data_IF_135662967684
#
_entry.id   IF_135662967684
#
_cell.length_a   1.000
_cell.length_b   1.000
_cell.length_c   1.000
_cell.angle_alpha   90.00
_cell.angle_beta   90.00
_cell.angle_gamma   90.00
#
_symmetry.space_group_name_H-M   'P 1'
#
loop_
_entity.id
_entity.type
_entity.pdbx_description
1 polymer ?
#
# COMPACT_ATOMS: atom_id res chain seq x y z
N UNK A 1 -10.72 15.83 0.37
CA UNK A 1 -9.43 15.29 -0.13
C UNK A 1 -8.55 14.28 -0.21
N UNK A 2 -9.13 14.28 -2.01
CA UNK A 2 -8.48 12.94 -2.79
C UNK A 2 -7.26 12.45 -3.23
N UNK A 3 -6.57 12.11 -2.62
CA UNK A 3 -5.16 12.15 -2.69
C UNK A 3 -5.03 10.24 -3.89
N UNK A 4 -4.34 11.06 -5.10
CA UNK A 4 -4.01 9.96 -6.06
C UNK A 4 -2.63 9.11 -5.69
N UNK A 5 -2.09 8.33 -6.08
CA UNK A 5 -0.18 7.58 -6.01
C UNK A 5 0.01 7.07 -6.80
N UNK A 6 0.69 7.14 -8.03
CA UNK A 6 1.36 6.14 -8.56
C UNK A 6 1.86 5.01 -7.41
N UNK A 7 2.25 3.41 -8.42
CA UNK A 7 2.93 2.71 -7.73
C UNK A 7 4.21 3.21 -7.44
N UNK A 8 4.96 3.68 -8.93
CA UNK A 8 6.25 3.87 -8.71
C UNK A 8 6.50 5.11 -7.67
N UNK A 9 5.58 6.20 -6.85
CA UNK A 9 5.73 6.96 -6.16
C UNK A 9 5.43 6.08 -4.69
N UNK A 10 4.92 5.45 -4.66
CA UNK A 10 4.64 4.19 -3.01
C UNK A 10 6.12 3.77 -3.05
N UNK A 11 6.65 2.92 -4.26
CA UNK A 11 7.53 2.30 -4.48
C UNK A 11 8.86 3.20 -4.08
N UNK A 12 8.80 4.66 -4.33
CA UNK A 12 10.26 5.40 -3.34
C UNK A 12 10.31 5.68 -2.35
N UNK A 13 8.44 5.85 -1.95
CA UNK A 13 8.56 6.24 -0.38
C UNK A 13 8.32 4.46 0.35
N UNK A 14 7.96 3.93 0.32
CA UNK A 14 8.98 2.98 0.92
C UNK A 14 9.85 2.77 0.67
N UNK A 15 10.90 2.59 -0.22
CA UNK A 15 12.35 3.08 0.10
C UNK A 15 12.81 3.60 1.04
N UNK A 16 12.38 5.01 0.99
CA UNK A 16 13.03 6.16 1.88
C UNK A 16 12.54 5.79 2.84
N UNK A 17 11.83 5.31 3.62
CA UNK A 17 11.28 4.49 5.13
C UNK A 17 12.64 3.63 5.41
N UNK A 18 13.10 2.85 4.48
CA UNK A 18 13.70 1.25 4.49
C UNK A 18 15.19 2.11 4.66
N UNK A 19 15.68 3.49 4.22
CA UNK A 19 16.94 3.40 3.57
C UNK A 19 17.52 4.61 4.30
N UNK A 20 16.79 5.08 5.53
CA UNK A 20 17.10 6.25 6.16
C UNK A 20 16.78 7.89 5.93
N UNK A 21 15.45 7.40 5.05
CA UNK A 21 14.98 8.98 4.26
C UNK A 21 15.53 9.55 2.95
N UNK A 22 16.26 8.68 2.73
CA UNK A 22 17.01 8.97 0.74
C UNK A 22 16.29 8.85 -0.53
N UNK A 23 15.68 9.51 -0.21
CA UNK A 23 14.39 9.74 -2.03
C UNK A 23 15.59 9.26 -3.12
N UNK A 24 15.11 8.03 -3.70
CA UNK A 24 16.23 7.48 -4.69
C UNK A 24 15.30 8.12 -5.90
N UNK A 25 16.03 8.50 -6.76
CA UNK A 25 15.52 8.31 -8.50
C UNK A 25 15.32 6.86 -8.99
N UNK A 26 14.08 6.80 -9.70
CA UNK A 26 13.81 5.49 -10.17
C UNK A 26 14.60 5.59 -11.26
N UNK A 27 14.79 4.54 -11.85
CA UNK A 27 16.36 4.94 -13.17
C UNK A 27 15.99 3.16 -14.11
N UNK A 28 15.29 3.46 -15.28
CA UNK A 28 15.13 2.25 -16.14
C UNK A 28 16.41 1.90 -16.92
N UNK A 29 17.48 1.05 -16.94
CA UNK A 29 18.42 0.93 -17.48
C UNK A 29 17.87 -0.25 -18.69
N UNK A 30 17.82 0.08 -19.92
CA UNK A 30 17.77 -1.25 -21.00
C UNK A 30 18.78 -2.07 -21.60
N UNK A 31 19.74 -1.44 -21.80
CA UNK A 31 20.87 -2.02 -22.38
C UNK A 31 21.59 -2.33 -21.34
N UNK A 32 22.47 -3.69 -21.62
CA UNK A 32 23.81 -4.63 -20.71
C UNK A 32 24.69 -3.09 -20.38
N UNK A 33 25.29 -2.71 -20.99
CA UNK A 33 26.38 -1.04 -20.87
C UNK A 33 25.63 -0.02 -19.84
N UNK A 34 24.21 -0.11 -20.29
CA UNK A 34 23.36 1.19 -18.70
C UNK A 34 23.55 0.37 -17.77
N UNK A 35 23.48 -0.72 -17.54
CA UNK A 35 22.98 -1.99 -16.16
C UNK A 35 24.82 -1.93 -15.96
N UNK A 36 25.63 -2.03 -16.55
CA UNK A 36 26.94 -2.05 -15.99
C UNK A 36 27.67 -0.61 -15.58
N UNK A 37 26.84 0.45 -16.23
CA UNK A 37 27.22 1.86 -15.29
C UNK A 37 26.73 2.72 -14.57
N UNK A 38 25.56 1.62 -13.88
CA UNK A 38 24.55 1.77 -13.13
C UNK A 38 24.98 2.49 -11.83
N UNK A 39 24.55 3.94 -11.51
CA UNK A 39 25.05 4.05 -10.34
C UNK A 39 23.46 5.23 -9.65
N UNK A 40 22.93 4.59 -8.26
CA UNK A 40 21.84 4.83 -7.48
C UNK A 40 21.97 6.24 -7.46
N UNK A 41 21.70 7.49 -7.89
CA UNK A 41 20.83 8.81 -7.76
C UNK A 41 19.95 9.41 -6.70
N UNK A 42 20.07 9.93 -5.48
CA UNK A 42 19.23 10.50 -4.62
C UNK A 42 18.73 12.18 -5.45
N UNK A 43 17.18 12.29 -5.46
CA UNK A 43 17.02 13.00 -5.07
C UNK A 43 16.45 14.60 -4.15
N UNK A 44 16.77 13.97 -3.01
CA UNK A 44 16.41 14.85 -1.64
C UNK A 44 16.86 13.53 -0.04
N UNK A 45 16.77 14.02 0.58
CA UNK A 45 16.61 13.11 1.74
C UNK A 45 15.68 13.78 2.40
N UNK A 46 14.52 13.13 2.91
CA UNK A 46 13.26 13.32 4.31
C UNK A 46 13.80 13.58 5.36
N UNK A 47 13.93 14.41 5.74
CA UNK A 47 14.29 14.45 7.53
C UNK A 47 12.81 13.31 7.64
N UNK A 48 13.32 12.79 8.22
CA UNK A 48 12.65 11.70 9.32
C UNK A 48 12.84 11.39 10.63
N UNK A 49 12.73 12.54 11.41
CA UNK A 49 12.72 12.35 13.19
C UNK A 49 12.90 10.84 13.68
N UNK A 50 14.09 10.42 14.44
CA UNK A 50 13.94 9.40 15.11
C UNK A 50 12.56 8.64 15.90
N UNK A 51 12.34 9.41 16.54
CA UNK A 51 10.66 9.05 17.31
C UNK A 51 9.63 8.80 16.53
N UNK A 52 9.39 9.90 15.15
CA UNK A 52 8.35 9.49 14.19
C UNK A 52 8.77 8.47 13.32
N UNK A 53 9.73 8.06 13.25
CA UNK A 53 9.70 6.40 12.49
C UNK A 53 9.95 5.42 13.36
N UNK A 54 10.13 5.39 14.50
CA UNK A 54 11.05 4.78 15.62
C UNK A 54 9.84 3.33 15.34
N UNK A 55 8.36 3.56 15.24
CA UNK A 55 7.50 2.55 15.00
C UNK A 55 7.11 2.11 14.27
N UNK A 56 7.31 2.94 13.03
CA UNK A 56 6.99 2.56 11.49
C UNK A 56 7.39 1.07 11.04
N UNK A 57 8.83 1.12 11.36
CA UNK A 57 9.44 0.00 10.51
C UNK A 57 9.16 -1.41 11.27
N UNK A 58 8.72 -1.76 12.74
CA UNK A 58 8.62 -2.49 13.59
C UNK A 58 6.96 -2.75 13.31
N UNK A 59 6.02 -1.85 12.79
CA UNK A 59 4.96 -2.01 12.26
C UNK A 59 4.70 -2.34 11.15
N UNK A 60 5.74 -2.35 10.46
CA UNK A 60 5.57 -2.99 9.28
C UNK A 60 6.16 -4.44 9.02
N UNK A 61 7.35 -4.60 9.99
CA UNK A 61 7.32 -5.83 9.94
C UNK A 61 6.14 -6.67 10.54
N UNK A 62 5.52 -5.95 11.80
CA UNK A 62 4.51 -6.68 12.44
C UNK A 62 3.51 -7.07 11.56
N UNK A 63 2.75 -6.28 10.67
CA UNK A 63 1.51 -6.14 9.34
C UNK A 63 1.79 -7.42 8.26
N UNK A 64 3.44 -7.81 8.14
CA UNK A 64 4.19 -8.94 7.35
C UNK A 64 3.75 -10.09 7.92
N UNK A 65 4.35 -9.90 9.44
CA UNK A 65 4.99 -11.54 10.25
C UNK A 65 3.43 -12.21 10.64
N UNK A 66 2.59 -10.76 11.65
CA UNK A 66 1.73 -11.41 12.14
C UNK A 66 0.28 -10.86 12.03
N UNK A 67 0.46 -10.13 11.28
CA UNK A 67 -0.59 -8.94 10.93
C UNK A 67 -1.48 -9.49 9.36
N UNK A 68 -1.95 -8.32 8.87
CA UNK A 68 -2.74 -8.14 7.64
C UNK A 68 -2.12 -9.12 6.50
N UNK A 69 -0.73 -8.64 6.25
CA UNK A 69 0.11 -9.43 5.08
C UNK A 69 0.42 -10.77 5.53
N UNK A 70 0.27 -11.37 6.89
CA UNK A 70 0.68 -12.59 6.98
C UNK A 70 0.40 -13.92 6.36
N UNK A 71 -0.80 -14.24 5.86
CA UNK A 71 -0.93 -15.05 4.56
C UNK A 71 -0.35 -15.17 3.30
N UNK A 72 0.44 -13.81 2.93
CA UNK A 72 0.83 -13.48 2.02
C UNK A 72 1.94 -13.75 1.75
N UNK A 73 3.03 -13.33 2.73
CA UNK A 73 4.46 -13.10 2.81
C UNK A 73 5.15 -14.04 3.64
N UNK A 74 6.43 -14.62 3.17
CA UNK A 74 6.88 -15.84 4.26
C UNK A 74 8.01 -14.50 4.99
N UNK A 75 7.99 -14.67 6.14
CA UNK A 75 8.68 -13.85 7.50
C UNK A 75 9.81 -14.30 7.42
N UNK A 76 10.12 -15.34 6.85
CA UNK A 76 11.68 -15.95 6.60
C UNK A 76 12.79 -14.97 5.45
N UNK A 77 11.96 -14.38 4.47
CA UNK A 77 12.41 -13.78 3.93
C UNK A 77 12.69 -12.23 4.62
N UNK A 78 12.39 -12.01 5.51
CA UNK A 78 12.70 -10.64 6.37
C UNK A 78 11.79 -9.08 5.62
N UNK A 79 10.56 -9.87 5.14
CA UNK A 79 9.74 -8.25 4.41
C UNK A 79 9.55 -8.02 5.67
N UNK A 80 9.62 -6.47 5.33
CA UNK A 80 8.68 -4.94 5.93
C UNK A 80 7.56 -5.09 5.18
N UNK A 81 6.57 -4.36 5.13
CA UNK A 81 5.07 -3.50 4.43
C UNK A 81 3.80 -3.40 5.02
N UNK A 82 3.90 -3.15 4.16
CA UNK A 82 2.04 -2.64 4.94
C UNK A 82 1.13 -2.33 4.29
N UNK A 83 -0.48 -2.94 4.24
CA UNK A 83 -1.42 -3.00 3.17
C UNK A 83 -2.33 -2.01 3.28
N UNK A 84 -3.24 -1.84 2.19
CA UNK A 84 -3.65 -0.76 1.88
C UNK A 84 -5.59 -1.50 1.33
N UNK A 85 -6.46 -1.33 2.12
CA UNK A 85 -7.39 -1.50 0.98
C UNK A 85 -8.87 0.03 0.82
N UNK A 86 -8.56 0.11 -0.58
CA UNK A 86 -9.85 1.34 -0.39
C UNK A 86 -10.74 0.79 -1.62
N UNK A 87 -11.77 1.71 -2.10
CA UNK A 87 -12.63 1.71 -3.13
C UNK A 87 -12.40 3.00 -3.51
N UNK A 88 -12.11 2.84 -5.24
CA UNK A 88 -11.96 3.22 -6.16
C UNK A 88 -12.44 3.29 -7.56
N UNK A 89 -13.46 4.25 -7.78
CA UNK A 89 -14.82 4.19 -9.09
C UNK A 89 -15.66 2.51 -8.62
N UNK A 90 -15.83 2.76 -8.01
CA UNK A 90 -17.00 1.33 -7.23
C UNK A 90 -16.38 0.45 -7.50
N UNK A 91 -15.21 0.12 -7.27
CA UNK A 91 -14.50 -1.18 -7.34
C UNK A 91 -13.02 -0.99 -6.04
N UNK A 92 -13.01 -2.64 -5.51
CA UNK A 92 -12.32 -2.36 -4.57
C UNK A 92 -10.69 -2.10 -5.34
N UNK A 93 -9.73 -1.93 -4.08
CA UNK A 93 -8.78 -1.48 -4.42
C UNK A 93 -7.60 -2.52 -3.55
N UNK A 94 -6.52 -3.37 -3.90
CA UNK A 94 -5.65 -3.55 -2.65
C UNK A 94 -4.48 -3.13 -2.94
N UNK A 95 -3.82 -2.78 -1.86
CA UNK A 95 -2.82 -2.26 -1.92
C UNK A 95 -1.46 -3.02 -1.14
N UNK A 96 -0.16 -3.34 -1.60
CA UNK A 96 0.74 -3.88 -0.34
C UNK A 96 2.19 -3.28 -0.65
N UNK A 97 2.73 -2.18 0.15
CA UNK A 97 4.13 -1.28 -0.56
C UNK A 97 4.71 -2.38 0.98
N UNK A 98 5.87 -2.79 0.71
CA UNK A 98 6.75 -3.80 1.16
C UNK A 98 8.31 -3.68 0.27
N UNK A 99 9.74 -4.01 1.38
CA UNK A 99 11.14 -3.96 1.14
C UNK A 99 11.47 -5.58 1.95
N UNK A 100 12.21 -6.06 1.07
CA UNK A 100 12.81 -7.14 1.79
C UNK A 100 14.12 -7.01 1.14
N UNK A 101 15.77 -7.66 2.14
CA UNK A 101 15.53 -8.26 3.41
C UNK A 101 15.03 -6.95 4.11
N UNK A 102 14.54 -6.96 5.50
CA UNK A 102 14.75 -5.66 6.03
C UNK A 102 15.62 -5.17 6.71
N UNK A 103 16.26 -5.92 7.23
CA UNK A 103 17.72 -5.46 7.96
C UNK A 103 19.00 -4.85 7.04
N UNK A 104 18.56 -5.47 5.40
CA UNK A 104 19.38 -4.22 4.04
C UNK A 104 18.79 -4.45 3.24
N UNK A 105 18.19 -3.65 3.30
CA UNK A 105 16.91 -3.36 1.73
C UNK A 105 17.46 -3.46 0.42
N UNK A 106 17.20 -4.23 -0.33
CA UNK A 106 17.51 -4.58 -1.79
C UNK A 106 16.43 -4.60 -2.72
N UNK A 107 15.32 -4.99 -2.25
CA UNK A 107 13.99 -4.63 -3.15
C UNK A 107 13.10 -4.41 -2.63
N UNK A 108 12.05 -3.36 -3.59
CA UNK A 108 10.65 -2.86 -2.98
C UNK A 108 9.97 -3.10 -4.00
N UNK A 109 8.62 -3.80 -3.23
CA UNK A 109 7.44 -4.83 -3.73
C UNK A 109 6.39 -3.70 -3.69
N UNK A 110 5.98 -3.22 -4.77
CA UNK A 110 4.44 -2.31 -4.81
C UNK A 110 3.43 -3.16 -5.34
N UNK A 111 2.12 -3.55 -5.07
CA UNK A 111 1.20 -4.11 -5.94
C UNK A 111 -0.21 -3.59 -5.69
N UNK A 112 -0.69 -3.22 -6.71
CA UNK A 112 -1.83 -2.88 -6.76
C UNK A 112 -2.76 -3.66 -7.58
N UNK A 113 -3.89 -4.42 -6.78
CA UNK A 113 -5.24 -4.80 -7.87
C UNK A 113 -6.43 -4.10 -7.62
N UNK A 114 -7.18 -4.42 -8.28
CA UNK A 114 -8.73 -4.04 -8.72
C UNK A 114 -9.51 -4.52 -9.18
N UNK A 115 -10.58 -5.05 -8.28
CA UNK A 115 -11.42 -6.33 -8.20
C UNK A 115 -12.48 -5.99 -7.03
N UNK A 116 -13.56 -6.59 -7.72
CA UNK A 116 -14.32 -6.63 -6.33
C UNK A 116 -14.10 -7.17 -5.39
N UNK A 117 -13.55 -8.45 -5.47
CA UNK A 117 -13.33 -9.48 -3.75
C UNK A 117 -11.66 -8.38 -3.66
N UNK A 118 -10.97 -7.37 -3.92
CA UNK A 118 -9.76 -7.55 -3.98
C UNK A 118 -9.40 -6.26 -2.60
N UNK A 119 -8.54 -6.29 -1.84
CA UNK A 119 -7.94 -6.36 -0.70
C UNK A 119 -6.53 -6.48 -0.47
N UNK A 120 -6.13 -5.55 0.42
CA UNK A 120 -4.57 -5.56 0.64
C UNK A 120 -3.69 -6.86 0.77
N UNK A 121 -4.72 -7.87 1.12
CA UNK A 121 -4.25 -9.20 1.63
C UNK A 121 -3.82 -9.74 0.65
N UNK A 122 -5.42 -9.32 -0.98
CA UNK A 122 -4.60 -10.28 -1.95
C UNK A 122 -3.09 -9.46 -2.80
N UNK A 123 -3.06 -8.11 -2.39
CA UNK A 123 -1.66 -8.05 -3.00
C UNK A 123 -0.47 -8.40 -2.16
N UNK A 124 -0.97 -8.23 -1.31
CA UNK A 124 0.31 -9.13 -0.29
C UNK A 124 0.66 -10.54 -0.50
N UNK A 125 0.07 -11.21 -0.75
CA UNK A 125 -0.25 -12.32 -1.57
C UNK A 125 0.69 -12.44 -2.91
N UNK A 126 0.06 -11.41 -3.79
CA UNK A 126 0.85 -10.88 -5.10
C UNK A 126 2.51 -10.90 -4.92
N UNK A 127 2.46 -10.22 -3.85
CA UNK A 127 3.78 -9.43 -3.38
C UNK A 127 4.87 -10.38 -2.77
N UNK A 128 4.56 -11.96 -2.09
CA UNK A 128 4.77 -12.69 -1.50
C UNK A 128 5.00 -13.87 -2.88
N UNK A 129 4.35 -14.01 -4.00
CA UNK A 129 4.91 -15.10 -5.05
C UNK A 129 6.23 -14.29 -5.60
N UNK A 130 6.47 -12.49 -6.23
CA UNK A 130 7.88 -11.85 -6.49
C UNK A 130 8.90 -12.07 -5.39
N UNK A 131 8.57 -12.37 -3.89
CA UNK A 131 9.49 -12.19 -3.53
C UNK A 131 10.08 -13.89 -3.18
N UNK A 132 8.94 -14.83 -3.63
CA UNK A 132 9.37 -16.29 -3.57
C UNK A 132 10.29 -16.55 -4.89
N UNK A 133 9.77 -15.67 -6.14
CA UNK A 133 10.83 -15.76 -6.95
C UNK A 133 12.36 -15.42 -7.08
N UNK A 134 12.51 -14.32 -6.28
CA UNK A 134 13.89 -13.34 -6.22
C UNK A 134 14.11 -14.23 -4.87
N UNK A 135 13.94 -14.75 -4.20
CA UNK A 135 14.43 -16.01 -3.04
C UNK A 135 16.07 -15.69 -3.47
N UNK A 136 16.62 -17.03 -4.51
CA UNK A 136 17.63 -17.41 -4.12
C UNK A 136 18.95 -15.92 -4.55
N UNK A 137 18.03 -14.64 -4.48
CA UNK A 137 18.52 -13.58 -4.68
C UNK A 137 18.80 -12.81 -3.09
N UNK A 138 17.56 -13.07 -2.31
CA UNK A 138 17.89 -12.07 -0.55
C UNK A 138 19.03 -12.81 -0.05
N UNK A 139 19.59 -12.31 0.51
CA UNK A 139 20.46 -13.12 1.89
C UNK A 139 20.01 -11.88 2.70
N UNK A 140 19.56 -12.91 3.46
CA UNK A 140 19.36 -12.34 5.40
C UNK A 140 20.94 -11.88 6.24
N UNK A 141 21.08 -10.60 6.69
CA UNK A 141 22.34 -11.14 7.70
C UNK A 141 21.69 -11.09 8.93
N UNK A 142 21.95 -11.99 10.04
CA UNK A 142 21.66 -12.94 10.84
C UNK A 142 22.16 -11.73 12.06
N UNK A 143 23.17 -11.22 11.87
CA UNK A 143 23.19 -9.64 13.18
C UNK A 143 22.81 -8.77 12.96
N UNK A 144 22.62 -8.13 11.95
CA UNK A 144 21.80 -7.01 11.70
C UNK A 144 20.05 -7.27 12.17
N UNK A 145 19.74 -9.06 11.57
CA UNK A 145 18.33 -9.05 11.88
C UNK A 145 17.59 -9.13 13.44
N UNK A 146 18.82 -9.55 14.45
CA UNK A 146 18.74 -9.92 15.35
C UNK A 146 18.85 -8.46 16.04
N UNK A 147 19.62 -7.08 15.69
CA UNK A 147 19.42 -6.14 16.66
C UNK A 147 18.38 -5.53 16.05
N UNK A 148 17.81 -5.57 15.18
CA UNK A 148 16.49 -5.20 14.17
C UNK A 148 15.33 -5.56 15.35
N UNK A 149 15.26 -6.98 15.59
CA UNK A 149 14.50 -7.69 16.73
C UNK A 149 14.69 -7.30 18.32
N UNK A 150 15.96 -6.51 18.55
CA UNK A 150 16.66 -6.22 20.09
C UNK A 150 16.14 -5.00 19.97
N UNK A 151 15.82 -3.71 19.20
CA UNK A 151 15.19 -2.52 19.09
C UNK A 151 13.50 -3.02 19.20
N UNK A 152 13.33 -3.59 18.40
CA UNK A 152 11.68 -3.75 18.34
C UNK A 152 11.35 -3.95 19.87
N UNK A 153 12.22 -5.02 20.34
CA UNK A 153 11.80 -5.23 21.99
C UNK A 153 11.62 -4.55 23.10
N UNK A 154 13.04 -3.03 22.70
CA UNK A 154 12.93 -2.25 23.79
C UNK A 154 11.88 -0.62 23.75
N UNK A 155 11.18 -1.14 22.65
CA UNK A 155 9.94 -0.08 22.83
C UNK A 155 9.02 -0.56 23.56
N UNK A 156 8.58 0.33 24.58
CA UNK A 156 7.64 0.24 25.78
C UNK A 156 5.97 -0.25 24.60
N UNK A 157 5.82 -1.45 24.50
CA UNK A 157 4.07 -1.96 24.00
C UNK A 157 3.57 -1.31 24.93
N UNK A 158 2.89 0.01 25.20
CA UNK A 158 1.70 0.34 26.01
C UNK A 158 0.64 -0.88 26.29
N UNK A 159 0.43 -1.50 26.75
CA UNK A 159 -0.46 -3.06 27.47
C UNK A 159 -2.31 -2.47 27.11
N UNK A 160 -2.71 -1.88 26.50
CA UNK A 160 -3.84 -1.71 25.95
C UNK A 160 -3.85 -1.59 24.46
N UNK A 161 -3.52 -3.06 24.38
CA UNK A 161 -4.41 -3.62 23.02
C UNK A 161 -5.64 -4.36 23.55
N UNK A 162 -6.34 -3.71 23.45
CA UNK A 162 -7.78 -4.46 23.64
C UNK A 162 -8.01 -5.57 22.23
N UNK A 163 -8.31 -6.69 22.34
CA UNK A 163 -8.38 -7.44 21.35
C UNK A 163 -9.56 -7.07 20.92
N UNK A 164 -9.91 -6.43 19.69
CA UNK A 164 -10.54 -6.27 18.96
C UNK A 164 -11.32 -7.82 17.90
N UNK A 165 -11.92 -8.09 18.91
CA UNK A 165 -12.65 -9.28 18.12
C UNK A 165 -13.31 -8.97 17.13
N UNK A 166 -13.28 -9.20 15.80
CA UNK A 166 -13.81 -9.16 14.70
C UNK A 166 -15.51 -10.25 15.24
N UNK A 167 -16.58 -9.72 16.06
CA UNK A 167 -17.50 -10.12 15.58
C UNK A 167 -17.92 -10.44 14.07
N UNK A 168 -17.94 -11.65 13.37
CA UNK A 168 -19.14 -11.52 12.61
C UNK A 168 -20.11 -12.45 13.60
N UNK A 169 -20.95 -11.65 13.59
CA UNK A 169 -22.72 -12.64 13.13
C UNK A 169 -23.44 -11.08 12.32
N UNK A 170 -24.17 -11.27 11.70
CA UNK A 170 -25.21 -10.73 10.93
C UNK A 170 -26.48 -11.26 11.78
N UNK A 171 -27.32 -10.19 12.48
CA UNK A 171 -28.58 -10.09 12.08
C UNK A 171 -29.49 -8.60 12.76
N UNK A 172 -30.68 -8.44 12.61
CA UNK A 172 -31.29 -7.47 12.47
C UNK A 172 -32.56 -7.28 13.29
N UNK A 173 -32.63 -6.76 14.48
CA UNK A 173 -33.79 -6.36 15.61
C UNK A 173 -34.24 -5.45 15.85
N UNK A 174 -34.84 -4.30 15.89
CA UNK A 174 -35.44 -2.87 16.11
C UNK A 174 -35.91 -3.37 17.68
N UNK A 175 -35.81 -2.71 18.80
CA UNK A 175 -37.01 -2.31 19.29
C UNK A 175 -36.47 -1.12 20.72
N UNK A 176 -37.16 -0.24 21.07
CA UNK A 176 -36.90 1.03 22.08
C UNK A 176 -36.46 0.73 23.00
N UNK A 177 -36.43 1.51 24.26
CA UNK A 177 -36.91 1.91 25.59
C UNK A 177 -36.11 3.33 26.20
N UNK A 178 -36.43 4.09 26.38
CA UNK A 178 -36.31 5.07 28.09
C UNK A 178 -35.54 5.17 28.65
N UNK A 179 -35.36 6.54 28.71
CA UNK A 179 -34.41 7.21 29.80
C UNK A 179 -34.56 6.45 31.37
N UNK A 180 -33.26 7.07 32.09
CA UNK A 180 -33.13 7.56 33.49
C UNK A 180 -32.25 8.65 33.80
N UNK A 181 -32.07 9.82 33.99
CA UNK A 181 -31.49 11.32 34.39
C UNK A 181 -31.05 11.03 35.97
N UNK A 182 -29.77 11.19 36.63
CA UNK A 182 -29.33 12.03 37.66
C UNK A 182 -27.70 11.64 38.14
N UNK A 183 -27.19 13.24 38.31
CA UNK A 183 -27.04 14.22 38.49
C UNK A 183 -25.86 14.88 38.55
N UNK A 184 -25.66 15.80 38.53
CA UNK A 184 -25.09 17.44 39.05
C UNK A 184 -23.74 17.07 39.31
N UNK A 185 -22.86 18.22 39.32
CA UNK A 185 -21.76 19.56 39.36
C UNK A 185 -20.96 19.99 38.75
N UNK A 186 -20.99 21.20 38.79
CA UNK A 186 -20.75 22.54 39.42
C UNK A 186 -20.14 23.41 38.38
N UNK A 187 -21.08 24.80 38.45
CA UNK A 187 -20.97 25.91 37.61
C UNK A 187 -19.55 26.93 38.28
N UNK A 188 -18.87 27.31 37.49
CA UNK A 188 -18.49 28.76 37.15
C UNK A 188 -17.89 29.22 36.04
N UNK A 189 -17.47 30.89 35.52
CA UNK A 189 -18.02 31.41 34.95
C UNK A 189 -17.05 32.05 33.60
N UNK A 190 -17.86 32.16 31.93
CA UNK A 190 -16.86 32.50 30.51
C UNK A 190 -16.77 33.50 30.77
N UNK A 191 -15.53 34.10 30.89
CA UNK A 191 -15.07 35.22 29.91
C UNK A 191 -14.93 35.36 28.52
N UNK A 192 -15.40 36.23 27.48
CA UNK A 192 -15.31 35.76 25.67
C UNK A 192 -14.09 36.40 25.48
N UNK A 193 -13.20 35.55 24.73
CA UNK A 193 -11.94 35.82 24.14
C UNK A 193 -12.04 36.40 22.70
N UNK A 194 -11.96 36.89 22.02
CA UNK A 194 -11.95 37.36 20.69
C UNK A 194 -11.10 36.65 19.45
N UNK A 195 -12.32 36.30 18.52
CA UNK A 195 -11.74 35.32 17.36
C UNK A 195 -10.77 36.12 16.05
N UNK A 196 -9.84 35.98 16.17
CA UNK A 196 -9.13 36.51 15.15
C UNK A 196 -9.26 35.87 13.86
N UNK A 197 -9.97 36.46 12.84
CA UNK A 197 -10.65 35.69 11.38
C UNK A 197 -9.42 34.56 10.64
N UNK A 198 -9.16 33.64 10.40
CA UNK A 198 -8.66 32.78 9.38
C UNK A 198 -9.07 33.24 8.05
N UNK A 199 -8.06 33.28 7.27
CA UNK A 199 -7.80 33.78 5.77
C UNK A 199 -8.28 32.58 4.86
N UNK A 200 -9.47 32.67 4.05
CA UNK A 200 -9.68 31.95 2.94
C UNK A 200 -9.08 31.87 1.81
N UNK A 201 -8.43 30.86 1.76
CA UNK A 201 -7.49 30.97 0.01
C UNK A 201 -8.99 30.31 -0.85
N UNK A 202 -8.94 30.96 -2.21
CA UNK A 202 -9.95 30.33 -2.59
C UNK A 202 -9.51 29.48 -4.08
N UNK A 203 -9.78 28.44 -3.70
CA UNK A 203 -8.71 27.57 -4.96
C UNK A 203 -9.86 27.14 -6.05
N UNK A 204 -9.23 27.79 -7.57
CA UNK A 204 -10.50 27.94 -8.70
C UNK A 204 -9.95 26.37 -9.21
N UNK A 205 -11.01 25.42 -9.61
CA UNK A 205 -11.70 24.19 -10.04
C UNK A 205 -10.49 24.62 -11.47
N UNK A 206 -9.69 23.78 -11.80
CA UNK A 206 -9.86 23.25 -13.19
C UNK A 206 -10.43 22.06 -13.55
N UNK A 207 -11.51 22.63 -14.37
CA UNK A 207 -11.91 21.24 -15.01
C UNK A 207 -11.31 20.84 -16.12
N UNK A 208 -10.80 19.62 -16.32
CA UNK A 208 -9.74 19.17 -17.74
C UNK A 208 -8.61 18.41 -16.89
N UNK A 209 -8.72 17.09 -16.53
CA UNK A 209 -6.99 16.54 -16.86
C UNK A 209 -7.38 15.54 -17.73
N UNK A 210 -7.30 15.59 -19.20
CA UNK A 210 -6.75 14.91 -19.68
C UNK A 210 -5.63 14.02 -19.56
N UNK A 211 -5.37 12.58 -19.69
CA UNK A 211 -3.96 11.77 -19.49
C UNK A 211 -3.01 12.27 -20.37
N UNK A 212 -1.99 12.52 -20.22
CA UNK A 212 -0.91 13.07 -20.66
C UNK A 212 -0.58 12.15 -22.11
N UNK A 213 -0.90 10.61 -21.87
CA UNK A 213 -0.70 9.19 -22.43
C UNK A 213 -1.25 8.36 -22.43
N UNK A 214 -1.57 7.71 -24.39
CA UNK A 214 -2.38 6.84 -24.14
C UNK A 214 -2.48 5.59 -23.02
N UNK A 215 -3.55 4.66 -22.60
CA UNK A 215 -2.95 3.82 -22.27
C UNK A 215 -2.23 2.29 -22.45
N UNK A 216 -1.62 1.63 -22.64
CA UNK A 216 -0.66 0.18 -23.28
C UNK A 216 -1.52 -0.43 -22.85
N UNK A 217 -2.47 -0.68 -23.71
CA UNK A 217 -3.15 -2.43 -23.92
C UNK A 217 -1.90 -3.43 -24.26
N UNK A 218 -1.54 -4.46 -22.95
CA UNK A 218 -0.88 -5.26 -23.14
C UNK A 218 -1.90 -6.84 -23.86
N UNK A 219 -1.89 -6.99 -24.78
CA UNK A 219 -2.64 -7.70 -25.66
C UNK A 219 -1.71 -9.32 -25.53
N UNK A 220 -2.77 -10.26 -24.49
CA UNK A 220 -1.85 -11.72 -24.14
C UNK A 220 -2.16 -12.40 -25.67
N UNK A 221 -1.73 -12.68 -26.09
CA UNK A 221 -1.81 -13.61 -27.31
C UNK A 221 -2.00 -15.19 -26.62
N UNK A 222 -2.81 -16.21 -26.16
CA UNK A 222 -2.86 -17.06 -26.07
C UNK A 222 -3.10 -17.57 -26.96
N UNK A 223 -2.44 -18.45 -28.01
CA UNK A 223 -2.35 -19.63 -28.29
C UNK A 223 -0.97 -19.86 -29.46
N UNK A 224 -0.36 -20.81 -28.87
CA UNK A 224 0.70 -21.50 -29.58
C UNK A 224 0.36 -22.89 -29.24
N UNK A 225 -0.03 -23.80 -29.92
CA UNK A 225 0.02 -25.53 -29.90
C UNK A 225 -1.11 -26.02 -30.88
N UNK A 226 -1.37 -26.51 -31.81
CA UNK A 226 -1.10 -27.43 -32.91
C UNK A 226 -1.37 -26.77 -34.43
N UNK A 227 -0.52 -27.38 -34.88
CA UNK A 227 -0.34 -27.58 -36.80
C UNK A 227 -1.61 -27.94 -37.28
N UNK A 228 -2.27 -27.47 -38.88
CA UNK A 228 -2.25 -28.52 -39.49
C UNK A 228 -4.18 -28.81 -39.82
N UNK A 229 -4.95 -28.19 -40.32
CA UNK A 229 -5.55 -28.45 -41.75
C UNK A 229 -6.88 -27.27 -42.27
N UNK A 230 -6.84 -26.37 -42.94
CA UNK A 230 -7.78 -27.02 -44.25
C UNK A 230 -9.48 -26.54 -43.56
N UNK A 231 -10.05 -25.33 -44.29
CA UNK A 231 -10.99 -24.91 -44.95
C UNK A 231 -12.09 -23.97 -43.97
N UNK A 232 -13.09 -23.37 -44.69
CA UNK A 232 -13.97 -23.18 -45.03
C UNK A 232 -14.97 -22.15 -43.44
N UNK A 233 -15.10 -20.90 -44.21
CA UNK A 233 -16.07 -19.78 -43.11
C UNK A 233 -17.24 -19.75 -42.34
N UNK A 234 -17.29 -19.02 -41.85
CA UNK A 234 -18.20 -18.52 -41.32
C UNK A 234 -18.36 -16.62 -41.04
N UNK A 235 -19.35 -15.91 -41.12
CA UNK A 235 -19.45 -14.54 -41.06
C UNK A 235 -19.60 -13.94 -39.93
N UNK A 236 -18.93 -13.25 -38.91
CA UNK A 236 -19.45 -12.88 -37.77
C UNK A 236 -20.03 -11.34 -38.02
N UNK A 237 -21.16 -10.58 -38.21
CA UNK A 237 -21.60 -9.24 -38.28
C UNK A 237 -21.26 -8.36 -36.93
N UNK A 238 -20.57 -6.91 -37.22
CA UNK A 238 -20.31 -6.28 -36.44
C UNK A 238 -21.58 -5.65 -35.55
N UNK A 239 -21.92 -5.52 -34.07
CA UNK A 239 -23.24 -5.03 -33.29
C UNK A 239 -22.57 -3.53 -32.77
N UNK A 240 -23.29 -2.68 -34.14
CA UNK A 240 -22.92 -1.29 -33.15
C UNK A 240 -24.29 -1.16 -31.95
N UNK A 241 -23.78 -0.50 -31.03
CA UNK A 241 -24.60 0.13 -29.85
C UNK A 241 -24.89 1.29 -29.98
N UNK A 242 -25.76 1.79 -30.58
CA UNK A 242 -26.26 3.66 -30.20
C UNK A 242 -26.78 4.17 -28.57
N UNK A 243 -25.94 4.78 -28.33
CA UNK A 243 -26.87 5.26 -26.84
C UNK A 243 -27.50 6.55 -27.61
N UNK A 244 -28.86 6.27 -26.70
CA UNK A 244 -29.55 7.83 -26.47
C UNK A 244 -29.19 8.32 -24.98
#
# INVERSE_FOLDING_TARGET
DDFEVTPLQLAVMVTAIANGGKRVIPQFQRTRTERAAFKSTYRATVNLPDQSIAGVLPGMIGAAEYGTARRGVDASMGVAGKTGSCIGRGSWVGLFASVAPVEDPKYAVVVITRGEGERGRNAAAIAGQIYRALSGNIKRDAEKSLALKQIRSKQPVGTDVAAVDDEDEDDVVLVESSESRNSIANSAPRTPAVQEPAQKKIVTRTSQSKPVFPPVVIQYSKDKGKSDTVNKGDRSRPRVVKNK
#
